data_IF_938258716010
#
_entry.id   IF_938258716010
#
_cell.length_a   1.000
_cell.length_b   1.000
_cell.length_c   1.000
_cell.angle_alpha   90.00
_cell.angle_beta   90.00
_cell.angle_gamma   90.00
#
_symmetry.space_group_name_H-M   'P 1'
#
loop_
_entity.id
_entity.type
_entity.pdbx_description
1 polymer ?
#
# COMPACT_ATOMS: atom_id res chain seq x y z
N UNK A 1 0.51 7.53 -13.59
CA UNK A 1 2.09 7.47 -13.71
C UNK A 1 1.90 5.73 -14.28
N UNK A 2 1.65 4.51 -14.05
CA UNK A 2 1.39 3.06 -14.29
C UNK A 2 0.43 3.16 -16.21
N UNK A 3 -0.25 3.67 -16.67
CA UNK A 3 -1.31 3.90 -17.24
C UNK A 3 -0.51 4.08 -18.89
N UNK A 4 0.04 5.44 -18.55
CA UNK A 4 0.96 6.60 -19.63
C UNK A 4 2.19 5.41 -19.77
N UNK A 5 2.70 4.85 -18.71
CA UNK A 5 3.86 4.24 -19.44
C UNK A 5 3.78 3.36 -19.87
N UNK A 6 2.04 2.34 -19.40
CA UNK A 6 2.05 1.01 -20.33
C UNK A 6 1.60 1.10 -21.81
N UNK A 7 1.07 2.42 -22.24
CA UNK A 7 0.23 3.13 -23.03
C UNK A 7 1.82 3.47 -24.01
N UNK A 8 2.97 3.75 -23.87
CA UNK A 8 4.33 4.61 -24.50
C UNK A 8 5.19 3.19 -24.86
N UNK A 9 4.36 1.93 -23.73
CA UNK A 9 5.41 0.58 -24.46
C UNK A 9 4.64 -0.36 -24.78
N UNK A 10 3.80 -0.03 -25.33
CA UNK A 10 2.53 -1.37 -26.42
C UNK A 10 3.24 -1.40 -27.43
N UNK A 11 3.81 -2.33 -27.67
CA UNK A 11 4.14 -3.36 -29.06
C UNK A 11 5.46 -3.17 -29.29
N UNK A 12 6.52 -2.68 -27.74
CA UNK A 12 7.66 -2.69 -27.59
C UNK A 12 7.98 -4.33 -27.15
N UNK A 13 7.50 -5.16 -26.41
CA UNK A 13 7.49 -6.18 -25.96
C UNK A 13 8.25 -6.71 -24.45
N UNK A 14 8.41 -4.75 -24.43
CA UNK A 14 8.71 -4.66 -22.66
C UNK A 14 7.45 -4.16 -21.92
N UNK A 15 6.98 -5.12 -20.61
CA UNK A 15 5.97 -5.33 -19.97
C UNK A 15 6.18 -4.54 -18.66
N UNK A 16 5.17 -3.72 -18.21
CA UNK A 16 5.32 -3.20 -17.24
C UNK A 16 4.45 -3.87 -16.01
N UNK A 17 5.16 -3.87 -14.17
CA UNK A 17 4.18 -4.17 -13.65
C UNK A 17 3.86 -3.82 -12.31
N UNK A 18 2.98 -3.79 -11.61
CA UNK A 18 2.69 -2.95 -10.41
C UNK A 18 2.24 -3.89 -9.40
N UNK A 19 3.04 -4.19 -8.54
CA UNK A 19 2.50 -4.69 -7.31
C UNK A 19 2.34 -4.30 -6.42
N UNK A 20 1.06 -4.46 -5.80
CA UNK A 20 0.24 -4.16 -4.85
C UNK A 20 0.08 -4.23 -3.77
N UNK A 21 0.98 -4.69 -2.85
CA UNK A 21 0.55 -5.18 -1.54
C UNK A 21 -0.23 -3.93 -0.55
N UNK A 22 -0.77 -4.70 0.38
CA UNK A 22 -1.17 -3.96 1.43
C UNK A 22 -0.51 -4.18 2.36
N UNK A 23 -0.70 -4.27 3.90
CA UNK A 23 0.39 -4.01 5.27
C UNK A 23 0.71 -5.56 5.10
N UNK A 24 1.95 -5.56 4.43
CA UNK A 24 2.74 -6.66 4.84
C UNK A 24 4.34 -6.38 6.29
N UNK A 25 4.72 -7.55 6.50
CA UNK A 25 5.24 -7.75 7.43
C UNK A 25 6.85 -7.55 7.13
N UNK A 26 6.95 -5.88 7.08
CA UNK A 26 8.64 -5.06 6.91
C UNK A 26 8.46 -4.14 7.88
N UNK A 27 9.94 -3.44 7.73
CA UNK A 27 10.47 -2.71 8.66
C UNK A 27 10.13 -0.90 8.20
N UNK A 28 9.21 -1.13 7.25
CA UNK A 28 8.79 0.36 6.56
C UNK A 28 8.42 1.06 7.62
N UNK A 29 7.55 0.55 8.50
CA UNK A 29 6.84 1.82 9.71
C UNK A 29 8.26 2.33 10.94
N UNK A 30 9.04 0.79 10.95
CA UNK A 30 10.36 1.15 11.97
C UNK A 30 11.18 1.93 11.08
N UNK A 31 11.45 2.29 10.14
CA UNK A 31 12.47 3.05 9.40
C UNK A 31 11.64 4.45 9.03
N UNK A 32 10.34 4.57 8.79
CA UNK A 32 9.37 5.59 8.34
C UNK A 32 9.43 6.67 9.69
N UNK A 33 9.11 5.83 10.94
CA UNK A 33 9.79 6.57 11.75
C UNK A 33 10.55 7.21 12.62
N UNK A 34 11.64 7.41 11.90
CA UNK A 34 12.77 8.07 12.29
C UNK A 34 13.07 9.50 11.34
N UNK A 35 12.09 9.46 9.88
CA UNK A 35 12.29 10.43 9.31
C UNK A 35 10.82 11.41 9.55
N UNK A 36 9.67 10.51 10.29
CA UNK A 36 8.47 11.07 10.50
C UNK A 36 8.90 12.33 11.75
N UNK A 37 9.58 11.63 12.75
CA UNK A 37 9.91 12.44 14.05
C UNK A 37 10.88 13.66 13.79
N UNK A 38 12.26 13.40 12.62
CA UNK A 38 12.70 14.65 12.24
C UNK A 38 12.23 15.80 11.39
N UNK A 39 11.21 15.18 10.30
CA UNK A 39 10.63 16.27 9.36
C UNK A 39 9.09 16.69 9.60
N UNK A 40 8.39 16.04 10.74
CA UNK A 40 7.16 16.59 10.75
C UNK A 40 6.94 17.23 12.04
N UNK A 41 6.64 18.48 12.11
CA UNK A 41 6.13 19.16 13.47
C UNK A 41 4.84 18.66 13.53
N UNK A 42 5.18 17.82 14.69
CA UNK A 42 3.55 16.73 15.02
C UNK A 42 2.95 17.37 16.17
N UNK A 43 3.56 18.23 17.07
CA UNK A 43 3.45 18.39 18.38
C UNK A 43 2.98 20.01 18.30
N UNK A 44 3.37 21.07 16.99
CA UNK A 44 2.05 22.07 16.76
C UNK A 44 0.81 22.13 15.27
N UNK A 45 0.87 20.67 15.09
CA UNK A 45 0.05 20.53 13.81
C UNK A 45 -1.93 20.62 14.59
N UNK A 46 -2.49 20.98 13.20
CA UNK A 46 -4.22 21.24 13.55
C UNK A 46 -4.50 19.52 13.92
N UNK A 47 -3.34 18.54 13.43
CA UNK A 47 -3.78 17.28 13.40
C UNK A 47 -2.94 16.33 14.58
N UNK A 48 -2.35 17.54 15.70
CA UNK A 48 -1.65 16.26 16.61
C UNK A 48 -2.18 15.13 17.13
N UNK A 49 -3.84 15.55 17.38
CA UNK A 49 -4.39 14.29 18.29
C UNK A 49 -4.06 12.73 17.13
N UNK A 50 -4.25 13.26 15.51
CA UNK A 50 -4.34 12.11 14.80
C UNK A 50 -2.67 11.33 14.76
N UNK A 51 -1.62 12.51 14.63
CA UNK A 51 -0.40 11.79 14.71
C UNK A 51 -0.07 11.44 16.10
N UNK A 52 -0.32 11.59 17.28
CA UNK A 52 -0.10 10.81 18.65
C UNK A 52 -0.35 9.27 18.27
N UNK A 53 -2.23 9.28 18.26
CA UNK A 53 -1.91 8.25 17.44
C UNK A 53 -1.53 7.38 16.86
N UNK A 54 -0.87 8.08 15.41
CA UNK A 54 -0.21 7.23 14.46
C UNK A 54 1.11 6.74 14.92
N UNK A 55 2.01 7.73 15.81
CA UNK A 55 3.46 7.85 16.40
C UNK A 55 3.39 6.26 17.45
N UNK A 56 2.26 6.37 18.45
CA UNK A 56 2.03 5.26 18.87
C UNK A 56 1.75 4.08 18.18
N UNK A 57 1.50 4.06 17.11
CA UNK A 57 1.02 2.90 16.06
C UNK A 57 2.51 2.55 15.47
N UNK A 58 3.38 3.77 15.15
CA UNK A 58 4.74 3.40 14.68
C UNK A 58 5.55 2.73 15.55
N UNK A 59 5.48 3.79 16.80
CA UNK A 59 6.83 3.03 17.49
C UNK A 59 6.55 1.69 17.80
N UNK A 60 5.11 0.93 17.79
CA UNK A 60 4.78 -0.08 17.78
C UNK A 60 5.01 -1.31 16.50
N UNK A 61 6.03 -0.98 16.04
CA UNK A 61 6.42 -1.65 14.64
C UNK A 61 5.34 -0.97 13.62
N UNK A 62 4.40 -0.47 13.49
CA UNK A 62 2.99 -0.10 12.27
C UNK A 62 2.07 -1.57 12.40
N UNK A 63 1.56 -1.89 11.55
CA UNK A 63 0.27 -2.59 11.94
C UNK A 63 0.57 -3.87 12.51
N UNK A 64 -0.15 -3.78 14.14
CA UNK A 64 -0.11 -5.04 14.89
C UNK A 64 -0.58 -6.29 14.44
N UNK A 65 -1.47 -6.75 13.01
CA UNK A 65 -2.15 -7.64 12.79
C UNK A 65 -1.33 -8.70 12.52
N UNK A 66 -1.79 -9.74 13.53
CA UNK A 66 -1.21 -11.32 13.59
C UNK A 66 -1.66 -11.92 12.12
N UNK A 67 -2.55 -11.43 11.31
CA UNK A 67 -2.84 -12.05 10.01
C UNK A 67 -2.49 -11.61 8.92
N UNK A 68 -1.43 -10.36 9.14
CA UNK A 68 -0.20 -9.63 8.02
C UNK A 68 0.55 -10.74 7.56
N UNK A 69 0.39 -11.07 5.70
CA UNK A 69 1.40 -11.66 5.66
C UNK A 69 3.05 -11.12 5.63
N UNK A 70 3.79 -12.23 5.26
CA UNK A 70 5.09 -12.18 5.44
C UNK A 70 5.29 -11.72 3.99
N UNK A 71 7.02 -11.05 3.77
CA UNK A 71 7.29 -10.85 2.34
C UNK A 71 6.81 -11.38 1.31
N UNK A 72 6.83 -13.01 1.91
CA UNK A 72 6.63 -14.05 0.86
C UNK A 72 5.58 -13.50 -0.64
N UNK A 73 4.67 -12.71 0.05
CA UNK A 73 3.48 -12.42 -0.64
C UNK A 73 3.99 -11.63 -2.26
N UNK A 74 4.89 -10.90 -1.72
CA UNK A 74 5.48 -9.57 -2.86
C UNK A 74 6.62 -10.23 -3.42
N UNK A 75 7.10 -11.54 -2.92
CA UNK A 75 8.14 -12.63 -3.52
C UNK A 75 7.38 -13.37 -4.50
N UNK A 76 6.44 -13.45 -3.78
CA UNK A 76 5.38 -14.54 -5.45
C UNK A 76 4.65 -13.77 -6.14
N UNK A 77 4.60 -12.77 -6.63
CA UNK A 77 3.88 -11.66 -7.17
C UNK A 77 5.38 -11.55 -8.11
N UNK A 78 6.15 -10.70 -7.74
CA UNK A 78 7.25 -10.54 -8.31
C UNK A 78 8.23 -11.71 -9.06
N UNK A 79 8.47 -12.70 -8.68
CA UNK A 79 8.62 -14.01 -9.27
C UNK A 79 7.79 -14.22 -10.80
N UNK A 80 6.54 -14.15 -10.73
CA UNK A 80 5.58 -14.05 -11.44
C UNK A 80 5.75 -13.09 -12.57
N UNK A 81 6.04 -12.04 -12.32
CA UNK A 81 5.59 -10.95 -13.09
C UNK A 81 7.36 -10.94 -13.62
N UNK A 82 8.60 -11.14 -13.70
CA UNK A 82 9.82 -11.52 -14.28
C UNK A 82 9.90 -12.86 -15.12
N UNK A 83 9.40 -14.21 -14.73
CA UNK A 83 9.35 -14.91 -15.46
C UNK A 83 8.13 -15.28 -16.35
N UNK A 84 6.75 -14.94 -16.20
CA UNK A 84 6.12 -15.20 -16.98
C UNK A 84 6.27 -14.24 -18.59
N UNK A 85 5.93 -14.97 -19.50
CA UNK A 85 5.74 -14.41 -21.01
C UNK A 85 4.47 -13.18 -21.14
N UNK A 86 3.48 -13.41 -20.50
CA UNK A 86 2.73 -12.45 -20.67
C UNK A 86 2.66 -12.08 -18.83
N UNK A 87 3.05 -11.16 -18.22
CA UNK A 87 2.86 -10.81 -17.32
C UNK A 87 1.77 -9.61 -16.76
N UNK A 88 1.16 -9.86 -15.83
CA UNK A 88 0.01 -9.43 -15.34
C UNK A 88 0.19 -7.67 -14.70
N UNK A 89 -0.48 -6.70 -15.60
CA UNK A 89 -0.08 -5.32 -15.19
C UNK A 89 -0.13 -4.71 -13.78
N UNK A 90 -1.05 -5.62 -13.02
CA UNK A 90 -1.81 -5.31 -11.77
C UNK A 90 -1.40 -6.34 -10.52
N UNK A 91 -0.69 -6.72 -10.15
CA UNK A 91 -0.68 -7.98 -8.62
C UNK A 91 -0.89 -7.47 -7.15
N UNK A 92 -2.81 -7.72 -7.10
CA UNK A 92 -3.18 -6.93 -5.85
C UNK A 92 -2.69 -8.52 -4.79
N UNK A 93 -1.89 -8.37 -3.38
CA UNK A 93 -1.12 -9.71 -3.71
C UNK A 93 -1.76 -9.83 -1.90
N UNK A 94 -2.38 -9.03 -1.34
CA UNK A 94 -2.78 -9.00 0.15
C UNK A 94 -4.48 -8.51 -0.20
N UNK A 95 -5.26 -10.24 0.99
CA UNK A 95 -6.21 -9.61 1.35
C UNK A 95 -7.20 -8.33 1.48
N UNK A 96 -6.47 -7.83 2.39
CA UNK A 96 -7.30 -6.23 2.29
C UNK A 96 -6.80 -5.37 1.44
N UNK A 97 -5.79 -5.37 0.52
CA UNK A 97 -5.67 -5.01 -0.95
C UNK A 97 -6.93 -5.27 -1.65
N UNK A 98 -6.84 -6.58 -1.75
CA UNK A 98 -8.30 -6.98 -2.94
C UNK A 98 -9.32 -6.55 -2.47
N UNK A 99 -9.89 -6.02 -1.32
CA UNK A 99 -11.09 -6.02 -0.79
C UNK A 99 -11.03 -4.57 -0.97
N UNK A 100 -9.92 -3.53 -0.84
CA UNK A 100 -9.76 -2.68 -1.18
C UNK A 100 -10.45 -2.20 -2.67
N UNK A 101 -9.97 -2.70 -3.99
CA UNK A 101 -10.18 -3.15 -4.88
C UNK A 101 -11.85 -3.18 -5.35
N UNK A 102 -11.84 -4.04 -4.75
CA UNK A 102 -13.47 -4.40 -4.91
C UNK A 102 -14.12 -3.61 -4.58
N UNK A 103 -14.12 -3.09 -3.34
CA UNK A 103 -14.42 -2.03 -2.51
C UNK A 103 -15.41 -0.65 -3.27
N UNK A 104 -13.89 -0.06 -3.74
CA UNK A 104 -13.63 0.48 -4.88
C UNK A 104 -14.38 0.94 -6.45
N UNK A 105 -14.53 -0.34 -6.84
CA UNK A 105 -15.44 -0.69 -7.90
C UNK A 105 -16.60 -0.32 -7.94
N UNK A 106 -17.22 -0.85 -6.49
CA UNK A 106 -19.01 -1.55 -6.22
C UNK A 106 -19.70 -0.29 -5.74
N UNK A 107 -18.61 0.37 -5.10
CA UNK A 107 -19.30 1.62 -3.94
C UNK A 107 -19.24 3.04 -4.83
N UNK A 108 -20.03 3.66 -4.64
CA UNK A 108 -20.06 5.54 -5.11
C UNK A 108 -19.30 5.94 -4.31
N UNK A 109 -18.10 7.00 -4.82
CA UNK A 109 -17.48 7.50 -4.10
C UNK A 109 -17.39 8.26 -2.73
N UNK A 110 -18.54 8.65 -2.48
CA UNK A 110 -18.91 9.43 -1.17
C UNK A 110 -19.32 8.56 -0.13
N UNK A 111 -19.73 7.29 -0.49
CA UNK A 111 -19.97 5.84 0.49
C UNK A 111 -18.33 5.05 0.90
N UNK A 112 -17.55 5.34 -0.20
CA UNK A 112 -16.16 5.03 0.15
C UNK A 112 -15.76 5.53 1.14
N UNK A 113 -15.36 6.93 0.85
CA UNK A 113 -14.80 8.01 1.36
C UNK A 113 -15.30 7.86 3.21
N UNK A 114 -16.66 7.90 3.21
CA UNK A 114 -17.30 8.35 4.79
C UNK A 114 -16.50 6.84 5.18
N UNK A 115 -16.71 5.39 4.55
CA UNK A 115 -16.03 3.83 5.42
C UNK A 115 -14.87 4.46 5.72
N UNK A 116 -13.96 5.16 4.76
CA UNK A 116 -12.58 5.42 5.08
C UNK A 116 -12.23 6.15 6.17
N UNK A 117 -12.96 7.34 6.13
CA UNK A 117 -12.86 8.87 7.43
C UNK A 117 -13.05 7.85 8.80
N UNK A 118 -13.62 6.88 9.19
CA UNK A 118 -14.12 6.12 10.21
C UNK A 118 -13.13 5.21 10.73
N UNK A 119 -12.02 5.03 10.17
CA UNK A 119 -10.65 4.23 10.78
C UNK A 119 -9.60 4.82 10.54
N UNK A 120 -9.63 6.33 10.88
CA UNK A 120 -8.29 7.04 10.55
C UNK A 120 -7.90 7.06 11.89
#
# INVERSE_FOLDING_TARGET
LMLCLHQELLGSGIHVSLIEPGPVTSKIASNGLFWFLKNSDHEHSVHRADYEAQLARLRAGGSTSRLKPGPEVVHTALRHALLSRRPRPHYVVTVPARIGVILKRILPASLLYRLLSKRA
#
